data_IF_662118031244
#
_entry.id   IF_662118031244
#
_cell.length_a   1.000
_cell.length_b   1.000
_cell.length_c   1.000
_cell.angle_alpha   90.00
_cell.angle_beta   90.00
_cell.angle_gamma   90.00
#
_symmetry.space_group_name_H-M   'P 1'
#
loop_
_entity.id
_entity.type
_entity.pdbx_description
1 polymer ?
#
# COMPACT_ATOMS: atom_id res chain seq x y z
N UNK A 1 -3.01 -1.62 19.85
CA UNK A 1 -1.29 -1.52 20.13
C UNK A 1 -0.98 -0.70 20.91
N UNK A 2 0.21 -0.50 21.91
CA UNK A 2 0.73 0.60 22.60
C UNK A 2 1.43 1.01 21.45
N UNK A 3 1.20 2.67 21.64
CA UNK A 3 1.79 3.44 20.29
C UNK A 3 3.62 3.73 20.31
N UNK A 4 4.33 2.85 21.99
CA UNK A 4 5.92 2.89 22.07
C UNK A 4 6.37 1.65 21.07
N UNK A 5 5.11 1.25 20.39
CA UNK A 5 5.91 -0.16 19.39
C UNK A 5 6.33 0.36 18.09
N UNK A 6 5.75 1.17 17.67
CA UNK A 6 5.36 2.06 16.07
C UNK A 6 6.72 2.84 15.68
N UNK A 7 7.25 3.39 16.72
CA UNK A 7 8.15 4.72 16.71
C UNK A 7 9.38 4.22 16.50
N UNK A 8 9.77 3.39 17.15
CA UNK A 8 11.10 2.40 17.23
C UNK A 8 12.19 2.51 16.13
N UNK A 9 13.07 2.58 16.39
CA UNK A 9 14.21 2.30 15.02
C UNK A 9 13.98 1.20 14.73
N UNK A 10 13.64 0.28 15.36
CA UNK A 10 13.70 -0.92 15.01
C UNK A 10 12.01 -1.25 13.92
N UNK A 11 11.18 -0.39 14.34
CA UNK A 11 9.90 -0.73 13.15
C UNK A 11 10.72 -0.21 12.11
N UNK A 12 11.27 1.39 11.74
CA UNK A 12 11.56 1.88 10.59
C UNK A 12 12.61 0.88 9.45
N UNK A 13 13.67 0.16 10.61
CA UNK A 13 14.49 -0.98 9.97
C UNK A 13 14.00 -2.05 9.58
N UNK A 14 12.76 -2.38 10.28
CA UNK A 14 12.02 -3.90 9.90
C UNK A 14 11.26 -3.46 8.52
N UNK A 15 10.34 -2.36 8.12
CA UNK A 15 9.98 -1.77 7.43
C UNK A 15 10.70 -1.13 6.01
N UNK A 16 12.22 -0.69 6.08
CA UNK A 16 13.06 -0.64 5.08
C UNK A 16 14.11 -1.71 5.13
N UNK A 17 14.52 -2.12 5.50
CA UNK A 17 15.61 -2.78 5.61
C UNK A 17 15.79 -4.83 5.49
N UNK A 18 14.92 -5.17 6.50
CA UNK A 18 14.41 -6.79 6.46
C UNK A 18 13.82 -7.28 5.37
N UNK A 19 12.58 -6.43 5.14
CA UNK A 19 11.77 -6.63 4.20
C UNK A 19 11.89 -6.82 2.57
N UNK A 20 13.15 -5.98 2.20
CA UNK A 20 13.83 -5.81 0.67
C UNK A 20 13.82 -7.51 0.89
N UNK A 21 14.21 -7.97 1.40
CA UNK A 21 14.76 -9.35 1.03
C UNK A 21 13.47 -10.50 0.59
N UNK A 22 12.29 -10.16 1.02
CA UNK A 22 11.62 -11.11 0.93
C UNK A 22 9.79 -10.56 0.16
N UNK A 23 9.93 -8.94 -0.91
CA UNK A 23 8.99 -8.80 -1.32
C UNK A 23 9.93 -8.54 -2.95
N UNK A 24 9.14 -8.69 -4.04
CA UNK A 24 9.88 -9.01 -5.13
C UNK A 24 10.35 -7.71 -5.86
N UNK A 25 10.01 -6.52 -5.23
CA UNK A 25 10.57 -5.38 -5.54
C UNK A 25 11.30 -4.71 -4.57
N UNK A 26 11.65 -4.97 -3.10
CA UNK A 26 11.24 -4.75 -2.11
C UNK A 26 10.78 -3.47 -1.44
N UNK A 27 10.20 -2.98 -0.07
CA UNK A 27 8.95 -2.39 -0.52
C UNK A 27 9.81 -0.80 0.19
N UNK A 28 10.71 -0.96 0.27
CA UNK A 28 11.23 0.51 0.25
C UNK A 28 11.73 1.25 -1.35
N UNK A 29 11.83 0.17 -1.85
CA UNK A 29 12.24 0.94 -3.59
C UNK A 29 11.33 1.04 -4.24
N UNK A 30 9.98 0.11 -3.91
CA UNK A 30 8.31 0.30 -4.40
C UNK A 30 8.01 1.41 -3.75
N UNK A 31 8.34 2.01 -2.79
CA UNK A 31 7.61 3.30 -2.39
C UNK A 31 8.55 4.47 -2.58
N UNK A 32 9.85 4.60 -2.73
CA UNK A 32 10.58 5.09 -3.19
C UNK A 32 10.43 5.62 -4.95
N UNK A 33 10.17 4.49 -5.81
CA UNK A 33 10.16 5.08 -7.09
C UNK A 33 8.35 5.12 -7.46
N UNK A 34 7.28 5.11 -6.67
CA UNK A 34 6.24 5.60 -6.27
C UNK A 34 6.18 6.89 -6.30
N UNK A 35 6.66 7.54 -4.90
CA UNK A 35 7.57 8.95 -4.57
C UNK A 35 8.32 9.75 -5.84
N UNK A 36 8.74 9.08 -6.55
CA UNK A 36 9.88 9.82 -7.34
C UNK A 36 8.47 9.81 -8.96
N UNK A 37 7.92 9.24 -9.13
CA UNK A 37 6.62 9.41 -10.27
C UNK A 37 5.57 10.14 -9.64
N UNK A 38 5.49 10.42 -8.58
CA UNK A 38 4.51 11.67 -8.30
C UNK A 38 5.08 12.67 -8.08
N UNK A 39 6.53 12.94 -7.91
CA UNK A 39 7.16 14.21 -8.10
C UNK A 39 7.39 14.88 -8.88
N UNK A 40 8.12 13.75 -10.35
CA UNK A 40 8.18 14.09 -11.36
C UNK A 40 6.72 14.69 -11.86
N UNK A 41 5.62 13.87 -11.65
CA UNK A 41 4.66 14.43 -12.65
C UNK A 41 4.03 15.54 -11.26
N UNK A 42 4.27 16.36 -10.67
CA UNK A 42 3.62 17.58 -9.90
C UNK A 42 2.45 17.06 -8.67
N UNK A 43 2.31 15.60 -8.69
CA UNK A 43 1.53 15.38 -8.34
C UNK A 43 1.77 15.25 -6.12
N UNK A 44 1.83 16.51 -6.09
CA UNK A 44 2.64 17.08 -4.73
C UNK A 44 1.71 16.21 -3.49
N UNK A 45 0.37 16.79 -3.74
CA UNK A 45 -0.65 16.07 -2.41
C UNK A 45 -0.38 14.94 -2.35
N UNK A 46 0.00 14.16 -3.06
CA UNK A 46 -0.02 12.22 -3.27
C UNK A 46 0.89 11.77 -2.20
N UNK A 47 2.23 12.93 -1.96
CA UNK A 47 3.68 12.47 -1.67
C UNK A 47 3.32 11.79 -0.34
N UNK A 48 2.62 12.63 0.60
CA UNK A 48 2.07 11.62 1.98
C UNK A 48 1.87 10.36 1.97
N UNK A 49 0.80 10.27 1.12
CA UNK A 49 0.63 9.04 1.25
C UNK A 49 0.98 7.58 0.50
N UNK A 50 1.98 8.06 -0.75
CA UNK A 50 3.55 7.64 -1.53
C UNK A 50 4.01 6.66 -0.59
N UNK A 51 4.64 7.60 0.33
CA UNK A 51 5.64 7.14 1.64
C UNK A 51 4.90 6.16 2.58
N UNK A 52 3.08 6.42 2.89
CA UNK A 52 2.73 5.73 4.27
C UNK A 52 1.95 4.34 3.69
N UNK A 53 1.34 4.53 2.31
CA UNK A 53 0.15 3.65 1.88
C UNK A 53 0.44 2.08 2.33
N UNK A 54 1.72 1.80 2.69
CA UNK A 54 1.95 0.57 2.73
C UNK A 54 2.82 0.16 3.69
N UNK A 55 2.58 0.92 4.69
CA UNK A 55 3.31 1.42 6.14
C UNK A 55 3.12 -0.24 7.37
N UNK A 56 1.91 -0.34 6.80
CA UNK A 56 1.56 -1.83 7.89
C UNK A 56 2.10 -3.01 6.95
N UNK A 57 2.23 -3.49 5.82
CA UNK A 57 3.29 -4.51 5.04
C UNK A 57 3.95 -5.13 6.32
N UNK A 58 4.64 -4.17 6.90
CA UNK A 58 6.04 -5.18 7.51
C UNK A 58 5.37 -5.85 8.74
N UNK A 59 3.98 -5.39 9.36
CA UNK A 59 3.39 -5.59 10.75
C UNK A 59 2.84 -7.14 10.32
N UNK A 60 2.52 -7.08 9.27
CA UNK A 60 1.15 -8.00 8.70
C UNK A 60 1.82 -8.94 8.00
N UNK A 61 3.35 -9.13 7.98
CA UNK A 61 3.61 -10.28 6.99
C UNK A 61 3.88 -11.51 7.88
N UNK A 62 2.55 -12.36 6.69
CA UNK A 62 3.15 -13.89 7.07
C UNK A 62 2.93 -15.10 6.36
N UNK A 63 3.20 -16.45 6.25
CA UNK A 63 4.03 -16.67 5.02
C UNK A 63 2.42 -18.23 5.63
N UNK A 64 1.53 -18.62 4.70
CA UNK A 64 0.99 -19.89 4.70
C UNK A 64 1.69 -21.13 4.12
N UNK A 65 1.57 -21.85 4.11
CA UNK A 65 1.66 -23.56 3.92
C UNK A 65 2.64 -23.44 2.23
N UNK A 66 1.49 -22.53 1.93
CA UNK A 66 1.61 -22.74 0.03
C UNK A 66 2.69 -21.54 0.31
N UNK A 67 2.84 -20.01 0.49
CA UNK A 67 3.74 -19.28 0.46
C UNK A 67 5.07 -19.83 0.81
N UNK A 68 5.30 -20.70 1.94
CA UNK A 68 6.72 -21.53 2.11
C UNK A 68 6.94 -21.88 0.84
N UNK A 69 6.36 -22.63 0.20
CA UNK A 69 6.92 -23.19 -1.51
C UNK A 69 7.44 -22.43 -2.11
N UNK A 70 6.57 -21.03 -2.10
CA UNK A 70 7.09 -20.40 -3.23
C UNK A 70 7.95 -19.17 -2.62
N UNK A 71 8.41 -19.31 -0.99
CA UNK A 71 9.31 -18.28 -0.42
C UNK A 71 8.40 -16.89 -0.85
N UNK A 72 7.19 -16.76 -0.58
CA UNK A 72 6.54 -15.46 -0.83
C UNK A 72 5.61 -15.13 0.37
N UNK A 73 5.14 -14.07 0.51
CA UNK A 73 4.55 -13.58 1.70
C UNK A 73 3.07 -12.50 1.72
N UNK A 74 2.06 -13.36 2.28
CA UNK A 74 0.75 -12.99 2.16
C UNK A 74 0.68 -11.55 3.07
N UNK A 75 0.05 -10.68 2.45
CA UNK A 75 0.11 -9.43 3.58
C UNK A 75 -1.58 -9.10 3.38
N UNK A 76 -2.07 -9.60 4.31
CA UNK A 76 -3.82 -9.48 4.43
C UNK A 76 -4.14 -8.18 5.49
N UNK A 77 -4.94 -7.33 4.54
CA UNK A 77 -5.00 -6.12 5.31
C UNK A 77 -4.67 -5.09 5.56
N UNK A 78 -3.37 -5.11 4.71
CA UNK A 78 -2.61 -3.91 5.41
C UNK A 78 -3.22 -2.45 5.20
N UNK A 79 -4.10 -2.35 4.44
CA UNK A 79 -4.61 -1.28 3.91
C UNK A 79 -4.89 -0.27 5.64
N UNK A 80 -5.91 -1.71 5.96
CA UNK A 80 -6.75 -1.22 7.31
C UNK A 80 -5.68 -0.84 8.35
N UNK A 81 -4.48 -1.71 8.14
CA UNK A 81 -4.12 -1.34 9.36
C UNK A 81 -2.81 -0.48 9.22
N UNK A 82 -2.75 0.04 8.22
CA UNK A 82 -2.05 1.16 7.15
C UNK A 82 -2.76 2.62 8.11
N UNK A 83 -4.00 2.64 7.79
CA UNK A 83 -4.71 3.25 8.05
C UNK A 83 -5.24 3.54 9.43
N UNK A 84 -4.99 2.45 10.33
CA UNK A 84 -4.77 2.81 11.87
C UNK A 84 -3.64 2.89 12.48
N UNK A 85 -2.30 2.77 11.80
CA UNK A 85 -1.61 3.59 11.92
C UNK A 85 -1.02 4.98 12.08
N UNK A 86 -1.75 5.41 11.19
CA UNK A 86 -1.74 6.94 10.43
C UNK A 86 -2.96 7.36 11.05
N UNK A 87 -4.06 7.13 11.30
CA UNK A 87 -5.25 7.75 11.75
C UNK A 87 -4.70 9.06 13.22
N UNK A 88 -3.82 8.66 13.94
CA UNK A 88 -3.58 9.34 15.07
C UNK A 88 -1.94 10.62 14.79
N UNK A 89 -1.69 10.29 13.38
CA UNK A 89 -0.39 10.70 13.25
C UNK A 89 -1.58 12.20 12.51
N UNK A 90 -0.38 13.75 12.84
CA UNK A 90 -0.61 14.80 12.35
C UNK A 90 -0.11 14.90 11.23
N UNK A 91 -1.50 14.08 10.36
CA UNK A 91 -1.07 14.74 8.55
C UNK A 91 -2.47 14.74 8.55
N UNK A 92 -2.54 15.06 6.77
CA UNK A 92 -3.83 15.54 6.34
C UNK A 92 -4.90 14.56 6.69
N UNK A 93 -6.19 14.79 6.66
CA UNK A 93 -7.63 13.67 6.44
C UNK A 93 -7.27 13.03 5.07
N UNK A 94 -6.71 13.88 3.73
CA UNK A 94 -6.60 13.64 2.36
C UNK A 94 -5.50 12.20 2.63
N UNK A 95 -4.36 12.33 2.95
CA UNK A 95 -3.06 11.57 2.89
C UNK A 95 -3.78 10.10 3.73
N UNK A 96 -4.56 10.16 4.76
CA UNK A 96 -5.29 9.38 5.65
C UNK A 96 -6.53 8.53 4.95
N UNK A 97 -7.26 8.99 4.14
CA UNK A 97 -8.10 8.48 3.33
C UNK A 97 -7.54 7.92 1.86
N UNK A 98 -6.64 8.68 1.44
CA UNK A 98 -5.39 8.03 0.01
C UNK A 98 -4.54 6.70 0.67
N UNK A 99 -4.38 6.65 1.56
CA UNK A 99 -3.28 5.18 2.59
C UNK A 99 -4.37 4.45 2.41
N UNK A 100 -5.85 4.66 3.29
CA UNK A 100 -6.76 3.49 3.42
C UNK A 100 -7.44 3.02 2.38
N UNK A 101 -7.74 3.65 1.22
CA UNK A 101 -8.27 3.52 -0.05
C UNK A 101 -7.54 2.84 -0.86
N UNK A 102 -6.26 3.55 -0.95
CA UNK A 102 -5.71 3.13 -2.48
C UNK A 102 -5.64 2.07 -3.55
N UNK A 103 -6.46 1.26 -2.86
CA UNK A 103 -6.11 -0.07 -3.34
C UNK A 103 -7.92 -0.10 -3.25
N UNK A 104 -8.50 0.15 -3.07
CA UNK A 104 -10.18 -0.29 -2.61
C UNK A 104 -10.84 -1.09 -4.38
N UNK A 105 -10.38 0.12 -5.01
CA UNK A 105 -10.48 -0.22 -6.65
C UNK A 105 -10.36 -1.58 -7.25
N UNK A 106 -9.28 -1.74 -6.77
CA UNK A 106 -8.01 -3.04 -7.26
C UNK A 106 -8.89 -4.17 -6.60
N UNK A 107 -9.35 -4.04 -4.71
CA UNK A 107 -9.53 -5.08 -4.23
C UNK A 107 -10.93 -5.00 -4.39
N UNK A 108 -11.77 -4.50 -4.66
CA UNK A 108 -13.24 -4.84 -5.35
C UNK A 108 -13.17 -5.81 -6.56
N UNK A 109 -12.16 -5.26 -7.72
CA UNK A 109 -11.87 -6.33 -8.68
C UNK A 109 -11.85 -7.48 -8.57
N UNK A 110 -10.42 -7.72 -7.63
CA UNK A 110 -10.03 -9.03 -7.26
C UNK A 110 -11.15 -9.90 -6.38
N UNK A 111 -12.14 -9.36 -5.49
CA UNK A 111 -12.90 -9.68 -4.47
C UNK A 111 -13.89 -10.49 -5.87
N UNK A 112 -14.21 -9.49 -6.99
CA UNK A 112 -15.59 -10.30 -7.95
C UNK A 112 -14.44 -11.23 -8.65
N UNK A 113 -13.85 -11.33 -8.73
CA UNK A 113 -12.72 -12.53 -9.92
C UNK A 113 -12.94 -13.82 -8.78
N UNK A 114 -12.51 -13.81 -7.57
CA UNK A 114 -12.65 -14.90 -6.29
C UNK A 114 -14.07 -14.70 -5.97
N UNK A 115 -15.04 -14.91 -6.92
CA UNK A 115 -16.26 -14.98 -6.22
C UNK A 115 -16.34 -14.87 -4.76
N UNK A 116 -15.69 -13.68 -4.59
CA UNK A 116 -16.34 -13.22 -2.71
C UNK A 116 -17.25 -12.46 -2.56
N UNK A 117 -17.96 -12.31 -2.72
CA UNK A 117 -19.57 -11.38 -3.02
C UNK A 117 -19.55 -10.54 -1.49
N UNK A 118 -19.52 -11.26 -0.65
CA UNK A 118 -19.85 -10.06 0.56
C UNK A 118 -18.39 -9.15 0.89
N UNK A 119 -17.18 -10.04 0.53
CA UNK A 119 -16.06 -8.93 0.43
C UNK A 119 -16.60 -7.69 -0.53
N UNK A 120 -16.90 -7.70 -1.95
CA UNK A 120 -16.99 -6.75 -2.67
C UNK A 120 -18.17 -5.78 -2.54
N UNK A 121 -19.06 -6.62 -2.05
CA UNK A 121 -20.24 -5.93 -1.16
C UNK A 121 -19.92 -4.49 -0.09
N UNK A 122 -18.93 -4.92 0.45
CA UNK A 122 -18.64 -4.10 2.12
C UNK A 122 -17.75 -2.72 1.20
N UNK A 123 -16.61 -3.46 0.38
CA UNK A 123 -15.96 -2.79 -0.35
C UNK A 123 -16.33 -1.51 -1.05
N UNK A 124 -17.80 -1.83 -1.98
CA UNK A 124 -18.04 -1.20 -2.95
C UNK A 124 -19.23 -0.05 -2.21
N UNK A 125 -19.79 -0.43 -0.64
CA UNK A 125 -20.48 0.57 0.22
C UNK A 125 -19.16 1.81 0.76
N UNK A 126 -18.19 1.27 0.64
CA UNK A 126 -16.79 1.96 1.23
C UNK A 126 -16.72 3.37 -0.25
N UNK A 127 -16.62 2.96 -0.94
CA UNK A 127 -15.94 3.35 -2.40
C UNK A 127 -17.65 4.36 -2.90
N UNK A 128 -18.72 3.80 -2.74
CA UNK A 128 -19.87 4.67 -3.00
C UNK A 128 -20.25 5.59 -2.10
N UNK A 129 -19.42 6.08 -1.04
CA UNK A 129 -19.24 7.01 0.14
C UNK A 129 -18.35 8.08 -0.54
N UNK A 130 -17.37 7.60 -0.99
CA UNK A 130 -16.16 8.59 -1.36
C UNK A 130 -16.56 9.41 -2.36
N UNK A 131 -16.02 10.65 -2.18
CA UNK A 131 -16.37 11.92 -3.18
C UNK A 131 -15.73 11.85 -4.34
N UNK A 132 -15.99 11.94 -5.66
CA UNK A 132 -16.09 12.34 -7.01
C UNK A 132 -14.69 12.55 -7.22
N UNK A 133 -13.93 13.74 -6.92
CA UNK A 133 -12.84 13.48 -7.00
C UNK A 133 -11.80 13.43 -6.57
N UNK A 134 -11.84 12.46 -4.86
CA UNK A 134 -11.37 11.65 -4.28
C UNK A 134 -11.11 10.45 -5.47
N UNK A 135 -11.75 9.91 -5.98
CA UNK A 135 -12.23 8.96 -6.93
C UNK A 135 -11.07 8.85 -8.04
N UNK A 136 -10.89 10.34 -8.82
CA UNK A 136 -9.77 10.26 -9.44
C UNK A 136 -8.99 10.50 -8.77
N UNK A 137 -8.09 11.01 -8.12
CA UNK A 137 -6.91 11.01 -6.91
C UNK A 137 -6.93 10.04 -6.72
N UNK A 138 -7.77 8.49 -6.50
CA UNK A 138 -7.32 7.35 -5.89
C UNK A 138 -6.66 6.19 -7.78
N UNK A 139 -7.55 6.66 -8.56
CA UNK A 139 -7.13 6.15 -9.66
C UNK A 139 -5.67 6.77 -10.31
N UNK A 140 -5.29 8.25 -10.13
CA UNK A 140 -4.17 8.46 -10.55
C UNK A 140 -3.06 8.17 -9.63
N UNK A 141 -3.40 7.93 -8.25
CA UNK A 141 -2.48 7.46 -7.44
C UNK A 141 -2.41 6.02 -7.41
N UNK A 142 -3.04 5.04 -7.87
CA UNK A 142 -3.20 3.56 -8.44
C UNK A 142 -2.50 3.91 -9.72
N UNK A 143 -2.26 4.13 -10.51
CA UNK A 143 -1.38 4.40 -11.89
C UNK A 143 -0.61 4.74 -11.74
N UNK A 144 0.16 5.81 -10.49
CA UNK A 144 1.42 5.71 -10.21
C UNK A 144 2.19 4.75 -9.52
N UNK A 145 1.17 3.80 -8.59
CA UNK A 145 1.78 2.48 -7.82
C UNK A 145 2.30 1.24 -8.75
N UNK A 146 1.10 1.36 -10.23
CA UNK A 146 1.83 0.17 -10.86
C UNK A 146 2.68 0.58 -11.81
N UNK A 147 2.46 2.14 -11.88
CA UNK A 147 4.37 2.37 -12.78
C UNK A 147 5.56 2.06 -11.96
N UNK A 148 5.09 2.47 -10.67
CA UNK A 148 6.28 2.21 -9.82
C UNK A 148 7.06 0.37 -9.42
N UNK A 149 5.97 -0.31 -10.02
CA UNK A 149 6.18 -1.58 -9.75
C UNK A 149 6.83 -1.97 -11.08
N UNK A 150 6.19 -1.37 -12.43
CA UNK A 150 6.94 -1.88 -13.75
C UNK A 150 7.95 -1.25 -13.87
N UNK A 151 8.28 0.04 -13.36
CA UNK A 151 10.00 0.88 -13.17
C UNK A 151 11.28 -0.72 -12.99
N UNK A 152 10.55 -0.82 -11.10
CA UNK A 152 11.56 -1.64 -10.41
C UNK A 152 11.81 -3.11 -11.42
N UNK A 153 10.65 -3.45 -12.03
CA UNK A 153 10.96 -4.58 -12.79
C UNK A 153 11.96 -4.48 -14.46
N UNK A 154 11.58 -3.41 -14.78
CA UNK A 154 12.47 -3.25 -16.24
C UNK A 154 13.92 -3.33 -15.75
N UNK A 155 14.53 -2.74 -14.67
CA UNK A 155 15.48 -2.09 -14.23
C UNK A 155 15.96 -3.81 -13.41
N UNK A 156 15.53 -4.61 -12.54
CA UNK A 156 15.69 -5.89 -12.53
C UNK A 156 16.38 -7.12 -13.11
N UNK A 157 15.23 -7.24 -14.43
CA UNK A 157 15.46 -7.24 -16.20
C UNK A 157 17.12 -7.35 -16.67
N UNK A 158 17.39 -6.13 -16.46
CA UNK A 158 18.45 -5.46 -17.15
C UNK A 158 20.03 -5.18 -16.40
N UNK A 159 20.10 -6.18 -15.22
CA UNK A 159 21.03 -5.89 -14.21
C UNK A 159 21.40 -7.44 -14.50
#
# INVERSE_FOLDING_TARGET
MKKSRIFRKTFFITLFIKQNKWHYYGVLAHTLALVFHLVKNRQFKMIGAGFLHDIAKPIIAFQDDEDKKTNQYSFHNHEELSFFIVRNWPISLYTKNLVRYHYIIRGMQKAKERNQINKYKRMKRSYEKLDKDFIIDLKIFMKYDDLAKKSIFKSAKNS
#
